data_IF_131121782261
#
_entry.id   IF_131121782261
#
_cell.length_a   1.000
_cell.length_b   1.000
_cell.length_c   1.000
_cell.angle_alpha   90.00
_cell.angle_beta   90.00
_cell.angle_gamma   90.00
#
_symmetry.space_group_name_H-M   'P 1'
#
loop_
_entity.id
_entity.type
_entity.pdbx_description
1 polymer ?
#
# COMPACT_ATOMS: atom_id res chain seq x y z
N UNK A 1 -2.02 -24.15 9.01
CA UNK A 1 -2.98 -25.62 8.57
C UNK A 1 -3.32 -25.53 7.33
N UNK A 2 -3.04 -26.27 6.81
CA UNK A 2 -3.14 -26.42 5.13
C UNK A 2 -4.20 -27.60 4.62
N UNK A 3 -4.95 -27.84 4.43
CA UNK A 3 -6.12 -28.98 4.01
C UNK A 3 -4.94 -29.56 3.01
N UNK A 4 -5.59 -30.88 3.05
CA UNK A 4 -4.95 -32.12 2.28
C UNK A 4 -6.22 -31.89 0.94
N UNK A 5 -6.27 -31.23 0.06
CA UNK A 5 -7.25 -31.17 -0.98
C UNK A 5 -6.68 -32.60 -1.77
N UNK A 6 -7.80 -33.42 -2.09
CA UNK A 6 -8.25 -34.56 -3.41
C UNK A 6 -7.98 -33.66 -4.38
N UNK A 7 -7.23 -33.56 -5.19
CA UNK A 7 -7.27 -32.74 -6.73
C UNK A 7 -8.21 -33.40 -7.46
N UNK A 8 -8.17 -34.76 -7.36
CA UNK A 8 -8.61 -35.91 -8.82
C UNK A 8 -9.89 -36.27 -8.21
N UNK A 9 -10.69 -35.97 -6.99
CA UNK A 9 -11.81 -35.92 -6.91
C UNK A 9 -12.36 -34.72 -6.28
N UNK A 10 -11.81 -33.91 -6.32
CA UNK A 10 -12.43 -32.05 -5.89
C UNK A 10 -13.44 -32.01 -6.88
N UNK A 11 -14.16 -31.93 -6.25
CA UNK A 11 -15.36 -30.69 -7.11
C UNK A 11 -16.06 -29.40 -6.88
N UNK A 12 -16.61 -28.93 -7.91
CA UNK A 12 -16.58 -27.28 -7.73
C UNK A 12 -18.51 -27.16 -7.87
N UNK A 13 -19.06 -26.50 -7.38
CA UNK A 13 -20.19 -26.28 -7.66
C UNK A 13 -20.98 -25.14 -8.71
N UNK A 14 -21.81 -25.93 -9.35
CA UNK A 14 -22.09 -25.09 -10.58
C UNK A 14 -22.08 -23.47 -10.76
N UNK A 15 -22.23 -23.12 -9.59
CA UNK A 15 -22.83 -21.60 -9.55
C UNK A 15 -21.24 -21.05 -9.89
N UNK A 16 -20.20 -21.48 -9.33
CA UNK A 16 -19.09 -20.60 -10.33
C UNK A 16 -18.67 -20.48 -11.79
N UNK A 17 -19.56 -21.53 -12.28
CA UNK A 17 -19.40 -20.90 -13.79
C UNK A 17 -20.73 -20.26 -14.19
N UNK A 18 -20.68 -19.77 -15.60
CA UNK A 18 -21.59 -18.68 -16.01
C UNK A 18 -22.22 -19.90 -16.97
N UNK A 19 -23.63 -19.44 -17.56
CA UNK A 19 -24.44 -20.48 -18.54
C UNK A 19 -23.98 -20.44 -20.00
N UNK A 20 -23.45 -19.26 -20.24
CA UNK A 20 -22.12 -19.46 -21.82
C UNK A 20 -20.89 -20.59 -21.03
N UNK A 21 -20.44 -21.29 -20.09
CA UNK A 21 -19.67 -21.61 -19.86
C UNK A 21 -19.92 -23.55 -20.18
N UNK A 22 -21.48 -23.57 -20.09
CA UNK A 22 -21.47 -24.77 -20.45
C UNK A 22 -21.74 -25.09 -22.45
N UNK A 23 -21.71 -25.98 -22.86
CA UNK A 23 -21.68 -26.75 -24.16
C UNK A 23 -23.47 -26.27 -24.37
N UNK A 24 -23.99 -25.57 -25.24
CA UNK A 24 -25.12 -26.03 -25.95
C UNK A 24 -25.14 -27.10 -26.72
N UNK A 25 -26.07 -27.99 -25.98
CA UNK A 25 -26.92 -29.29 -26.85
C UNK A 25 -27.55 -28.78 -27.57
N UNK A 26 -27.28 -28.29 -28.81
CA UNK A 26 -28.44 -28.19 -29.72
C UNK A 26 -29.23 -29.16 -30.29
N UNK A 27 -28.55 -30.36 -30.27
CA UNK A 27 -29.02 -31.62 -30.93
C UNK A 27 -30.45 -32.40 -29.91
N UNK A 28 -29.56 -32.00 -28.10
CA UNK A 28 -30.53 -32.74 -27.20
C UNK A 28 -31.88 -31.56 -27.71
N UNK A 29 -31.50 -30.30 -27.62
CA UNK A 29 -32.83 -29.07 -27.67
C UNK A 29 -33.87 -29.74 -28.80
N UNK A 30 -33.18 -29.98 -29.88
CA UNK A 30 -34.19 -30.14 -31.36
C UNK A 30 -34.71 -31.43 -31.08
N UNK A 31 -34.07 -32.62 -30.11
CA UNK A 31 -34.73 -33.58 -29.85
C UNK A 31 -35.52 -33.84 -29.06
N UNK A 32 -35.77 -33.17 -27.65
CA UNK A 32 -36.45 -32.54 -26.96
C UNK A 32 -35.99 -33.46 -25.60
N UNK A 33 -34.51 -33.42 -25.64
CA UNK A 33 -33.93 -34.88 -24.87
C UNK A 33 -33.43 -34.05 -23.66
N UNK A 34 -33.77 -34.92 -22.54
CA UNK A 34 -32.97 -34.08 -21.20
C UNK A 34 -31.30 -33.01 -21.40
N UNK A 35 -31.36 -31.94 -21.41
CA UNK A 35 -30.29 -30.97 -21.16
C UNK A 35 -29.20 -31.84 -20.25
N UNK A 36 -28.51 -32.69 -20.37
CA UNK A 36 -27.17 -32.69 -19.69
C UNK A 36 -26.28 -31.36 -19.83
N UNK A 37 -26.34 -30.60 -18.35
CA UNK A 37 -25.26 -29.33 -18.11
C UNK A 37 -23.61 -29.74 -18.42
N UNK A 38 -23.33 -29.36 -19.75
CA UNK A 38 -22.00 -30.14 -19.90
C UNK A 38 -20.84 -29.05 -20.14
N UNK A 39 -19.62 -28.75 -18.98
CA UNK A 39 -18.86 -27.79 -19.48
C UNK A 39 -17.99 -27.76 -20.70
N UNK A 40 -17.77 -26.34 -21.19
CA UNK A 40 -16.94 -27.09 -22.44
C UNK A 40 -15.49 -27.06 -21.97
N UNK A 41 -14.49 -27.91 -22.53
CA UNK A 41 -13.70 -28.39 -22.14
C UNK A 41 -12.10 -27.30 -21.51
N UNK A 42 -12.62 -25.76 -21.84
CA UNK A 42 -11.48 -25.06 -21.54
C UNK A 42 -12.12 -23.98 -20.39
N UNK A 43 -13.14 -24.11 -20.12
CA UNK A 43 -13.85 -23.34 -19.46
C UNK A 43 -13.17 -23.65 -17.71
N UNK A 44 -12.90 -22.31 -17.49
CA UNK A 44 -12.45 -22.03 -16.03
C UNK A 44 -13.52 -21.28 -15.03
N UNK A 45 -13.56 -21.67 -13.95
CA UNK A 45 -14.46 -20.95 -12.82
C UNK A 45 -14.14 -19.49 -12.70
N UNK A 46 -14.78 -18.79 -12.98
CA UNK A 46 -14.49 -17.35 -13.15
C UNK A 46 -15.41 -16.73 -12.71
N UNK A 47 -16.37 -17.04 -12.01
CA UNK A 47 -17.65 -16.04 -11.19
C UNK A 47 -17.09 -15.24 -10.21
N UNK A 48 -16.45 -16.03 -9.32
CA UNK A 48 -15.07 -15.49 -7.64
C UNK A 48 -14.15 -14.68 -8.47
N UNK A 49 -13.65 -14.59 -9.75
CA UNK A 49 -12.51 -13.59 -9.45
C UNK A 49 -13.25 -12.27 -9.75
N UNK A 50 -12.85 -11.65 -8.33
CA UNK A 50 -13.13 -10.29 -8.02
C UNK A 50 -11.51 -9.86 -9.10
N UNK A 51 -11.74 -9.65 -9.93
CA UNK A 51 -11.20 -8.48 -10.50
C UNK A 51 -10.71 -7.26 -9.27
N UNK A 52 -9.66 -7.54 -8.89
CA UNK A 52 -9.57 -5.96 -7.83
C UNK A 52 -9.32 -4.73 -9.01
N UNK A 53 -10.85 -4.28 -9.79
CA UNK A 53 -10.27 -2.87 -10.05
C UNK A 53 -9.54 -1.96 -9.35
N UNK A 54 -8.54 -1.80 -10.27
CA UNK A 54 -7.44 -1.06 -9.45
C UNK A 54 -7.75 0.23 -8.97
N UNK A 55 -8.76 0.46 -7.96
CA UNK A 55 -9.29 1.36 -7.08
C UNK A 55 -7.83 1.57 -6.11
N UNK A 56 -6.56 2.18 -6.21
CA UNK A 56 -5.55 2.49 -5.36
C UNK A 56 -6.09 2.19 -4.51
N UNK A 57 -5.72 0.91 -3.70
CA UNK A 57 -5.99 0.64 -2.35
C UNK A 57 -4.39 1.29 -1.65
N UNK A 58 -4.71 2.03 -1.13
CA UNK A 58 -3.54 2.63 -0.65
C UNK A 58 -2.96 2.00 0.78
N UNK A 59 -1.82 1.14 0.32
CA UNK A 59 -1.92 -0.22 1.15
C UNK A 59 -1.38 -0.30 2.82
N UNK A 60 -2.33 -0.58 3.67
CA UNK A 60 -2.04 -0.39 5.17
C UNK A 60 -1.03 0.15 5.68
N UNK A 61 0.50 -0.41 5.31
CA UNK A 61 2.08 0.50 5.42
C UNK A 61 2.14 1.71 4.81
N UNK A 62 1.37 2.25 4.22
CA UNK A 62 1.79 3.29 3.57
C UNK A 62 0.82 4.56 4.27
N UNK A 63 -0.49 4.08 4.60
CA UNK A 63 -1.21 4.62 5.57
C UNK A 63 -0.74 5.03 6.91
N UNK A 64 -0.09 3.71 8.10
CA UNK A 64 0.51 3.92 9.24
C UNK A 64 1.69 4.85 8.83
N UNK A 65 2.91 4.88 7.90
CA UNK A 65 3.39 5.76 7.78
C UNK A 65 3.41 7.50 7.45
N UNK A 66 2.32 7.82 6.55
CA UNK A 66 1.49 8.71 6.33
C UNK A 66 1.24 9.24 8.10
N UNK A 67 0.28 8.47 8.74
CA UNK A 67 0.22 9.20 10.22
C UNK A 67 1.22 8.98 11.10
N UNK A 68 2.54 8.21 11.33
CA UNK A 68 3.22 8.68 11.80
C UNK A 68 4.20 9.81 11.44
N UNK A 69 4.48 10.11 10.31
CA UNK A 69 5.27 11.29 10.23
C UNK A 69 4.24 12.71 10.00
N UNK A 70 3.26 12.15 10.32
CA UNK A 70 2.07 13.88 10.79
C UNK A 70 2.53 13.81 12.06
N UNK A 71 2.45 12.72 12.97
CA UNK A 71 2.67 12.87 14.43
C UNK A 71 4.11 13.46 15.10
N UNK A 72 5.28 13.04 14.03
CA UNK A 72 6.69 13.37 14.25
C UNK A 72 6.91 14.89 13.72
N UNK A 73 6.08 15.40 12.71
CA UNK A 73 6.08 16.49 12.26
C UNK A 73 5.34 17.91 13.79
N UNK A 74 4.30 17.38 13.86
CA UNK A 74 3.41 17.96 14.46
C UNK A 74 4.27 18.27 16.24
N UNK A 75 5.33 17.03 16.81
CA UNK A 75 6.11 16.98 17.65
C UNK A 75 7.27 17.69 17.60
N UNK A 76 7.57 17.78 16.79
CA UNK A 76 9.02 18.52 15.88
C UNK A 76 8.53 20.18 16.31
N UNK A 77 7.37 20.96 16.00
CA UNK A 77 7.07 22.18 15.88
C UNK A 77 6.59 22.66 16.92
N UNK A 78 6.20 21.80 17.84
CA UNK A 78 5.86 21.54 19.53
C UNK A 78 6.78 22.40 20.09
N UNK A 79 7.84 21.35 20.15
CA UNK A 79 9.34 21.18 20.89
C UNK A 79 9.76 22.88 20.25
N UNK A 80 9.76 23.21 19.01
CA UNK A 80 10.59 24.31 18.37
C UNK A 80 9.42 26.01 18.84
N UNK A 81 8.28 25.36 19.18
CA UNK A 81 6.80 26.45 19.81
C UNK A 81 7.01 26.88 21.01
N UNK A 82 8.34 26.23 22.08
CA UNK A 82 8.48 26.06 23.71
C UNK A 82 8.81 27.90 23.51
N UNK A 83 8.46 28.90 24.28
CA UNK A 83 8.90 30.01 24.48
C UNK A 83 10.55 30.47 25.30
N UNK A 84 11.42 30.68 24.31
CA UNK A 84 12.30 31.29 24.60
C UNK A 84 12.01 31.54 25.96
N UNK A 85 12.82 31.45 27.09
CA UNK A 85 12.58 32.20 28.48
C UNK A 85 13.08 33.60 28.00
N UNK A 86 12.77 34.50 27.90
CA UNK A 86 13.44 36.15 27.68
C UNK A 86 14.73 35.75 29.03
N UNK A 87 15.61 36.24 28.60
CA UNK A 87 16.98 36.36 29.11
C UNK A 87 16.36 37.77 29.38
N UNK A 88 16.59 37.75 30.99
CA UNK A 88 16.72 38.79 31.68
C UNK A 88 17.92 39.59 31.83
N UNK A 89 18.16 40.65 31.58
CA UNK A 89 19.08 41.16 31.04
C UNK A 89 20.03 41.32 32.28
N UNK A 90 20.78 40.71 32.74
CA UNK A 90 21.51 41.11 33.70
C UNK A 90 22.73 42.38 33.50
N UNK A 91 22.56 43.98 34.19
CA UNK A 91 23.30 44.81 34.27
C UNK A 91 24.57 44.35 34.35
N UNK A 92 25.24 44.68 32.83
CA UNK A 92 27.02 44.59 32.61
C UNK A 92 27.25 46.18 33.19
N UNK A 93 28.42 45.76 34.05
CA UNK A 93 29.62 46.61 34.40
C UNK A 93 30.35 46.34 33.30
N UNK A 94 31.14 47.49 32.65
CA UNK A 94 32.20 47.40 31.65
C UNK A 94 33.63 46.62 32.10
N UNK A 95 33.95 45.30 31.55
CA UNK A 95 35.29 45.56 31.45
C UNK A 95 35.46 44.04 30.18
N UNK A 96 36.28 45.36 28.99
CA UNK A 96 37.34 44.92 28.12
C UNK A 96 37.50 43.58 27.62
N UNK A 97 37.27 43.52 26.15
CA UNK A 97 37.68 42.38 24.84
C UNK A 97 39.28 41.91 25.51
N UNK A 98 39.46 40.56 25.06
CA UNK A 98 39.44 40.30 23.54
C UNK A 98 39.31 39.03 23.21
N UNK A 99 39.15 38.63 21.82
CA UNK A 99 39.53 37.69 20.65
C UNK A 99 37.88 36.46 20.28
N UNK A 100 38.01 36.69 18.67
CA UNK A 100 37.00 36.58 17.83
C UNK A 100 37.48 34.73 18.06
N UNK A 101 36.80 33.63 18.26
CA UNK A 101 36.25 32.39 17.48
C UNK A 101 35.48 32.17 16.99
N UNK A 102 35.62 32.45 15.76
CA UNK A 102 34.86 32.26 14.19
C UNK A 102 34.45 30.68 14.61
N UNK A 103 33.34 30.52 15.04
CA UNK A 103 32.36 29.29 14.94
C UNK A 103 32.16 29.30 13.72
N UNK A 104 32.63 28.38 12.61
CA UNK A 104 32.20 28.47 11.05
C UNK A 104 31.47 27.81 11.07
N UNK A 105 30.58 28.63 10.44
CA UNK A 105 28.87 28.63 10.04
C UNK A 105 28.55 27.08 8.94
N UNK A 106 27.59 26.49 9.25
CA UNK A 106 27.13 25.81 8.30
C UNK A 106 27.31 24.91 7.02
N UNK A 107 26.75 23.70 7.23
CA UNK A 107 26.29 23.41 6.16
C UNK A 107 25.87 21.71 6.20
N UNK A 108 24.48 21.69 6.39
CA UNK A 108 23.69 20.10 6.57
C UNK A 108 23.86 19.83 5.23
N UNK A 109 24.61 18.67 4.51
CA UNK A 109 24.33 18.28 3.36
C UNK A 109 23.37 16.98 3.32
N UNK A 110 22.03 17.54 2.50
CA UNK A 110 21.03 16.60 2.18
C UNK A 110 21.31 15.64 1.13
N UNK A 111 21.72 14.89 1.39
CA UNK A 111 21.84 13.41 0.56
C UNK A 111 20.76 13.25 -0.69
N UNK A 112 20.61 13.58 -1.36
CA UNK A 112 19.68 13.45 -2.72
C UNK A 112 19.69 12.25 -3.35
N UNK A 113 19.42 10.81 -3.08
CA UNK A 113 20.29 9.49 -3.51
C UNK A 113 19.75 9.44 -4.83
N UNK A 114 20.43 9.80 -5.57
CA UNK A 114 19.78 9.59 -7.14
C UNK A 114 20.00 8.15 -7.49
N UNK A 115 18.97 7.50 -7.83
CA UNK A 115 19.12 6.19 -8.41
C UNK A 115 19.56 6.12 -9.62
N UNK A 116 20.07 6.00 -10.46
CA UNK A 116 20.20 6.69 -12.13
C UNK A 116 20.43 4.32 -12.37
N UNK A 117 19.58 3.68 -13.33
CA UNK A 117 19.41 2.83 -13.73
C UNK A 117 19.23 2.56 -15.15
N UNK A 118 20.57 2.63 -15.66
CA UNK A 118 20.68 2.09 -17.30
C UNK A 118 22.55 1.41 -17.23
N UNK A 119 22.80 1.01 -18.31
CA UNK A 119 22.26 0.11 -19.21
C UNK A 119 22.58 -1.37 -19.18
#
# INVERSE_FOLDING_TARGET
MQDHINVKYARICSDHFRLSDYMDNMKNRLLGLNQKKILKPDTVPSVNLTLQDNEKDVSSRSERKRKRSSIQEAKIRLKCLSPKRACETPAMEPFTTPTTENIYSSCFETQKKMHYFWK
#
